data_IF_741688816090
#
_entry.id   IF_741688816090
#
_cell.length_a   1.000
_cell.length_b   1.000
_cell.length_c   1.000
_cell.angle_alpha   90.00
_cell.angle_beta   90.00
_cell.angle_gamma   90.00
#
_symmetry.space_group_name_H-M   'P 1'
#
loop_
_entity.id
_entity.type
_entity.pdbx_description
1 polymer ?
#
# COMPACT_ATOMS: atom_id res chain seq x y z
N UNK A 1 -8.36 -1.57 25.61
CA UNK A 1 -8.18 -0.40 24.70
C UNK A 1 -7.00 -0.56 23.66
N UNK A 2 -6.50 -0.03 22.08
CA UNK A 2 -5.21 -0.63 21.79
C UNK A 2 -4.60 1.29 21.69
N UNK A 3 -2.85 0.60 21.90
CA UNK A 3 -2.14 1.78 22.15
C UNK A 3 -2.15 2.92 21.07
N UNK A 4 -2.48 2.42 19.66
CA UNK A 4 -2.64 3.68 18.83
C UNK A 4 -3.72 4.65 19.23
N UNK A 5 -4.92 3.92 19.36
CA UNK A 5 -6.09 5.00 19.93
C UNK A 5 -5.57 5.72 20.92
N UNK A 6 -4.77 5.44 22.26
CA UNK A 6 -4.76 6.49 23.21
C UNK A 6 -4.00 7.17 22.88
N UNK A 7 -3.14 7.11 21.74
CA UNK A 7 -1.95 8.08 21.35
C UNK A 7 -2.64 9.24 20.59
N UNK A 8 -3.21 8.07 19.48
CA UNK A 8 -4.13 9.67 18.63
C UNK A 8 -4.77 10.96 19.57
N UNK A 9 -5.66 9.97 20.51
CA UNK A 9 -6.58 10.68 21.12
C UNK A 9 -5.72 11.42 22.09
N UNK A 10 -4.30 11.58 22.75
CA UNK A 10 -3.54 12.49 22.99
C UNK A 10 -3.02 13.60 22.12
N UNK A 11 -3.44 13.38 20.95
CA UNK A 11 -2.86 14.22 19.57
C UNK A 11 -1.68 14.12 18.89
N UNK A 12 -1.33 12.86 19.29
CA UNK A 12 -0.29 12.29 18.19
C UNK A 12 -0.18 12.64 17.00
N UNK A 13 0.38 12.99 16.13
CA UNK A 13 0.54 13.39 14.55
C UNK A 13 0.54 12.01 13.75
N UNK A 14 -0.86 11.67 12.98
CA UNK A 14 -0.56 10.70 12.65
C UNK A 14 0.64 10.07 11.22
N UNK A 15 0.86 11.62 10.59
CA UNK A 15 1.77 11.28 9.51
C UNK A 15 3.29 11.88 9.91
N UNK A 16 3.68 11.64 11.12
CA UNK A 16 5.22 11.70 11.51
C UNK A 16 5.68 10.41 11.51
N UNK A 17 6.88 10.43 9.99
CA UNK A 17 7.62 9.60 9.72
C UNK A 17 8.68 9.71 10.98
N UNK A 18 8.67 8.29 11.44
CA UNK A 18 10.03 7.67 12.64
C UNK A 18 10.87 7.24 12.06
N UNK A 19 12.32 7.73 12.59
CA UNK A 19 13.20 6.73 12.30
C UNK A 19 13.34 6.10 13.58
N UNK A 20 13.56 4.69 13.87
CA UNK A 20 12.87 3.88 14.25
C UNK A 20 14.31 3.14 14.18
N UNK A 21 14.72 2.71 15.16
CA UNK A 21 16.11 1.57 15.62
C UNK A 21 15.77 0.84 15.92
N UNK A 22 15.99 -0.65 15.29
CA UNK A 22 15.81 -2.41 15.50
C UNK A 22 17.08 -2.78 15.64
N UNK A 23 17.71 -3.01 16.97
CA UNK A 23 19.09 -3.60 17.50
C UNK A 23 18.96 -4.82 17.10
N UNK A 24 17.69 -5.57 17.29
CA UNK A 24 17.39 -6.92 16.90
C UNK A 24 17.65 -7.47 15.45
N UNK A 25 17.10 -6.73 14.73
CA UNK A 25 17.21 -6.52 12.63
C UNK A 25 18.76 -6.89 12.63
N UNK A 26 19.40 -5.90 13.49
CA UNK A 26 20.94 -5.63 12.78
C UNK A 26 21.49 -7.20 13.46
N UNK A 27 21.36 -7.82 14.89
CA UNK A 27 21.47 -8.82 14.96
C UNK A 27 21.50 -9.83 14.55
N UNK A 28 19.71 -9.97 14.07
CA UNK A 28 19.73 -11.02 13.55
C UNK A 28 20.00 -10.90 11.90
N UNK A 29 20.60 -10.17 11.11
CA UNK A 29 20.95 -10.46 9.65
C UNK A 29 19.79 -9.94 8.71
N UNK A 30 18.47 -9.55 9.15
CA UNK A 30 17.15 -9.61 8.41
C UNK A 30 17.55 -8.62 7.47
N UNK A 31 17.16 -8.82 6.38
CA UNK A 31 17.50 -7.63 5.06
C UNK A 31 15.98 -6.74 5.08
N UNK A 32 16.68 -5.76 5.93
CA UNK A 32 15.78 -4.80 5.46
C UNK A 32 15.75 -3.30 6.33
N UNK A 33 16.53 -4.19 7.28
CA UNK A 33 16.82 -2.66 8.13
C UNK A 33 18.05 -2.18 7.28
N UNK A 34 18.33 -0.62 7.47
CA UNK A 34 19.68 -0.35 6.96
C UNK A 34 20.50 -0.70 7.45
N UNK A 35 21.71 -0.79 6.71
CA UNK A 35 23.11 -1.02 7.71
C UNK A 35 23.39 -0.84 9.25
N UNK A 36 22.97 0.30 9.49
CA UNK A 36 22.84 1.03 10.44
C UNK A 36 21.52 0.17 11.66
N UNK A 37 20.88 -0.46 10.99
CA UNK A 37 19.74 -0.83 11.98
C UNK A 37 18.52 0.10 12.49
N UNK A 38 18.51 0.86 11.00
CA UNK A 38 17.45 2.28 11.56
C UNK A 38 16.57 1.97 10.37
N UNK A 39 14.90 2.08 10.05
CA UNK A 39 13.67 1.71 9.65
C UNK A 39 13.19 3.39 9.58
N UNK A 40 12.36 3.64 8.44
CA UNK A 40 11.76 4.52 8.54
C UNK A 40 10.14 4.20 8.89
N UNK A 41 9.53 4.36 9.51
CA UNK A 41 8.34 4.00 9.69
C UNK A 41 7.36 4.68 9.32
N UNK A 42 6.39 4.89 8.15
CA UNK A 42 4.99 5.43 8.32
C UNK A 42 3.73 4.62 8.64
N UNK A 43 3.41 5.25 9.80
CA UNK A 43 2.14 4.89 10.41
C UNK A 43 1.04 4.27 9.74
N UNK A 44 0.29 5.03 8.38
CA UNK A 44 -0.59 4.27 7.56
C UNK A 44 -0.14 3.46 6.62
N UNK A 45 1.27 3.64 6.42
CA UNK A 45 1.89 2.57 5.14
C UNK A 45 1.70 1.51 5.63
N UNK A 46 2.33 1.09 7.17
CA UNK A 46 2.30 -0.64 7.52
C UNK A 46 1.62 -1.22 8.37
N UNK A 47 0.68 0.14 9.14
CA UNK A 47 -0.84 -0.34 9.15
C UNK A 47 -2.03 -0.79 8.21
N UNK A 48 -1.70 -0.18 7.01
CA UNK A 48 -2.03 -0.49 5.57
C UNK A 48 -1.90 -2.16 4.86
N UNK A 49 -0.76 -2.26 5.02
CA UNK A 49 -0.12 -3.55 4.94
C UNK A 49 -0.42 -4.82 5.99
N UNK A 50 -0.30 -4.43 7.09
CA UNK A 50 -0.43 -5.52 8.37
C UNK A 50 -1.23 -5.24 9.38
N UNK A 51 -2.51 -4.71 9.31
CA UNK A 51 -2.90 -4.48 10.47
C UNK A 51 -4.48 -4.50 9.95
N UNK A 52 -5.50 -4.93 10.76
CA UNK A 52 -6.96 -4.84 10.60
C UNK A 52 -7.44 -3.57 10.21
N UNK A 53 -8.38 -3.78 9.04
CA UNK A 53 -8.71 -2.15 8.41
C UNK A 53 -9.25 -1.45 9.48
N UNK A 54 -10.08 -1.82 10.66
CA UNK A 54 -10.35 -0.70 11.72
C UNK A 54 -9.17 0.05 12.18
N UNK A 55 -7.91 -0.34 12.07
CA UNK A 55 -6.85 0.51 12.44
C UNK A 55 -6.51 1.70 11.68
N UNK A 56 -6.57 1.22 10.23
CA UNK A 56 -6.28 2.33 9.29
C UNK A 56 -7.55 3.14 9.23
N UNK A 57 -8.75 2.51 9.04
CA UNK A 57 -9.92 3.93 9.56
C UNK A 57 -9.40 4.49 10.57
N UNK A 58 -9.32 4.40 11.51
CA UNK A 58 -8.92 5.21 12.94
C UNK A 58 -7.89 6.05 12.55
N UNK A 59 -6.91 5.76 11.55
CA UNK A 59 -5.75 6.70 11.47
C UNK A 59 -6.00 7.49 10.50
N UNK A 60 -6.55 7.37 9.50
CA UNK A 60 -7.55 7.96 8.97
C UNK A 60 -8.17 8.99 9.46
N UNK A 61 -8.93 8.51 10.08
CA UNK A 61 -10.58 9.52 11.57
C UNK A 61 -9.52 10.93 12.05
N UNK A 62 -8.17 10.23 12.65
CA UNK A 62 -7.17 11.14 12.76
C UNK A 62 -6.20 11.76 12.15
N UNK A 63 -6.56 12.21 10.60
CA UNK A 63 -5.94 12.72 9.87
C UNK A 63 -4.97 12.43 9.02
N UNK A 64 -4.75 11.01 8.96
CA UNK A 64 -3.32 10.29 8.54
C UNK A 64 -4.07 10.96 6.90
N UNK A 65 -2.80 11.42 6.35
CA UNK A 65 -2.73 11.64 4.48
C UNK A 65 -2.50 10.45 3.94
N UNK A 66 -3.72 9.73 2.99
CA UNK A 66 -3.37 8.54 2.47
C UNK A 66 -2.96 8.84 1.04
N UNK A 67 -2.32 9.94 0.56
CA UNK A 67 -1.67 10.51 0.05
C UNK A 67 0.07 10.62 0.10
N UNK A 68 0.45 9.89 1.72
CA UNK A 68 1.58 10.15 1.85
C UNK A 68 2.64 8.99 0.91
N UNK A 69 3.98 9.70 0.50
CA UNK A 69 4.98 8.79 -0.55
C UNK A 69 6.12 9.13 0.62
N UNK A 70 6.93 8.12 0.94
CA UNK A 70 8.43 8.03 1.34
C UNK A 70 9.22 7.79 0.54
N UNK A 71 10.68 8.83 0.17
CA UNK A 71 11.05 8.17 -1.15
C UNK A 71 12.00 7.86 0.21
N UNK A 72 13.15 6.30 0.06
CA UNK A 72 13.75 6.37 0.66
C UNK A 72 15.24 5.46 -0.33
N UNK A 73 16.02 5.93 -0.73
CA UNK A 73 16.53 5.72 -2.10
C UNK A 73 15.77 5.98 -3.10
N UNK A 74 16.26 4.32 -3.47
CA UNK A 74 15.15 3.84 -4.91
C UNK A 74 13.69 3.26 -4.15
N UNK A 75 13.42 3.76 -3.12
CA UNK A 75 12.26 2.59 -2.53
C UNK A 75 11.32 3.56 -2.29
N UNK A 76 9.92 3.35 -2.77
CA UNK A 76 8.90 4.53 -2.83
C UNK A 76 7.91 3.55 -2.06
N UNK A 77 7.79 4.05 -0.68
CA UNK A 77 6.58 3.66 0.46
C UNK A 77 5.33 4.75 -0.15
N UNK A 78 4.93 3.85 -0.79
CA UNK A 78 3.17 4.67 -0.82
C UNK A 78 1.93 4.02 -0.41
N UNK A 79 0.74 4.61 -0.05
CA UNK A 79 -0.40 4.01 0.86
C UNK A 79 -1.18 3.17 -0.11
N UNK A 80 -1.12 3.69 -0.93
CA UNK A 80 -1.60 2.49 -2.38
C UNK A 80 -1.57 0.83 -2.41
N UNK A 81 0.59 1.29 -2.79
CA UNK A 81 1.18 0.30 -3.05
C UNK A 81 1.40 -1.20 -1.54
N UNK A 82 0.78 -0.40 -0.72
CA UNK A 82 0.73 -1.06 1.06
C UNK A 82 -0.57 -2.07 1.02
N UNK A 83 -1.85 -1.19 0.51
CA UNK A 83 -3.23 -1.44 0.02
C UNK A 83 -3.28 -2.84 -0.76
N UNK A 84 -2.51 -2.39 -1.75
CA UNK A 84 -2.34 -3.43 -3.06
C UNK A 84 -1.84 -5.00 -2.58
N UNK A 85 -0.78 -4.34 -1.76
CA UNK A 85 -0.13 -5.49 -1.37
C UNK A 85 -0.60 -6.27 0.35
N UNK A 86 -1.63 -5.80 1.08
CA UNK A 86 -2.04 -6.18 2.14
C UNK A 86 -1.87 -7.54 2.43
N UNK A 87 -1.40 -8.08 3.08
CA UNK A 87 -1.14 -9.30 3.83
C UNK A 87 -2.40 -9.43 4.45
N UNK A 88 -3.58 -10.19 4.17
CA UNK A 88 -4.28 -10.96 5.01
C UNK A 88 -4.12 -11.51 6.12
N UNK A 89 -4.38 -10.61 7.19
CA UNK A 89 -3.40 -10.92 8.72
C UNK A 89 -3.96 -11.61 9.40
N UNK A 90 -5.00 -12.73 8.71
CA UNK A 90 -5.66 -13.88 9.16
C UNK A 90 -6.17 -15.11 8.47
N UNK A 91 -6.28 -15.77 8.88
CA UNK A 91 -6.52 -17.17 8.15
C UNK A 91 -7.85 -17.17 7.38
N UNK A 92 -8.60 -16.04 6.99
CA UNK A 92 -9.96 -16.15 6.75
C UNK A 92 -9.89 -15.05 5.25
N UNK A 93 -10.54 -15.68 4.66
CA UNK A 93 -11.10 -14.88 3.35
C UNK A 93 -10.68 -13.94 1.66
N UNK A 94 -10.32 -14.36 1.04
CA UNK A 94 -10.00 -13.76 -0.36
C UNK A 94 -9.13 -12.30 -0.35
N UNK A 95 -8.01 -12.83 -0.59
CA UNK A 95 -6.84 -11.46 -0.07
C UNK A 95 -6.93 -10.14 -0.97
N UNK A 96 -7.61 -10.69 -1.95
CA UNK A 96 -8.32 -9.47 -2.82
C UNK A 96 -9.07 -8.71 -2.22
N UNK A 97 -10.28 -9.08 -1.71
CA UNK A 97 -11.60 -8.60 -1.44
C UNK A 97 -11.10 -7.51 -0.29
N UNK A 98 -9.79 -7.75 0.64
CA UNK A 98 -9.06 -7.18 2.15
C UNK A 98 -8.23 -5.91 1.33
N UNK A 99 -7.45 -6.51 -0.08
CA UNK A 99 -7.16 -5.14 -0.37
C UNK A 99 -8.15 -4.17 -1.24
N UNK A 100 -8.90 -4.69 -2.13
CA UNK A 100 -9.84 -3.64 -2.63
C UNK A 100 -10.70 -2.67 -1.45
N UNK A 101 -10.87 -3.41 -0.47
CA UNK A 101 -11.53 -2.56 0.80
C UNK A 101 -10.84 -1.79 1.23
N UNK A 102 -9.59 -2.10 1.55
CA UNK A 102 -8.61 -1.24 1.77
C UNK A 102 -8.80 0.45 0.90
N UNK A 103 -8.33 0.26 -0.35
CA UNK A 103 -8.53 0.50 -1.60
C UNK A 103 -9.24 2.18 -1.36
N UNK A 104 -10.83 1.30 -1.57
CA UNK A 104 -12.03 1.41 -0.89
C UNK A 104 -11.73 2.77 0.19
N UNK A 105 -11.88 2.38 1.53
CA UNK A 105 -11.80 3.13 2.38
C UNK A 105 -10.46 4.50 2.55
N UNK A 106 -9.42 4.02 1.75
CA UNK A 106 -8.24 5.03 1.30
C UNK A 106 -8.73 6.19 0.70
N UNK A 107 -9.81 5.92 -0.46
CA UNK A 107 -10.24 6.33 -1.41
C UNK A 107 -11.68 7.43 -0.93
N UNK A 108 -12.16 7.21 0.44
CA UNK A 108 -13.00 7.78 0.95
C UNK A 108 -12.63 8.83 1.59
N UNK A 109 -11.14 8.95 2.15
CA UNK A 109 -10.34 9.77 2.78
C UNK A 109 -9.49 10.76 1.85
N UNK A 110 -9.63 10.31 0.21
CA UNK A 110 -9.34 11.12 -0.31
C UNK A 110 -7.89 11.04 -1.08
N UNK A 111 -7.37 9.41 -1.29
CA UNK A 111 -6.44 8.82 -2.22
C UNK A 111 -6.68 9.08 -3.93
N UNK A 112 -5.26 9.74 -3.36
CA UNK A 112 -5.22 10.12 -5.56
C UNK A 112 -4.39 8.83 -6.01
N UNK A 113 -5.10 8.29 -6.60
CA UNK A 113 -4.76 7.03 -7.40
C UNK A 113 -3.66 6.92 -8.46
N UNK A 114 -3.80 8.19 -9.33
CA UNK A 114 -3.55 8.80 -10.70
C UNK A 114 -1.73 9.34 -9.90
N UNK A 115 -1.67 9.86 -8.53
CA UNK A 115 -1.11 10.28 -8.23
C UNK A 115 0.11 9.09 -7.80
N UNK A 116 -0.93 8.31 -6.85
CA UNK A 116 -0.09 6.87 -6.56
C UNK A 116 0.80 5.83 -7.42
N UNK A 117 0.21 6.31 -8.55
CA UNK A 117 0.57 5.27 -9.67
C UNK A 117 1.99 5.86 -10.48
N UNK A 118 2.18 7.21 -10.48
CA UNK A 118 3.38 7.92 -11.31
C UNK A 118 4.46 7.82 -10.21
N UNK A 119 4.66 6.70 -10.15
CA UNK A 119 5.91 5.64 -9.30
C UNK A 119 6.77 5.09 -10.15
N UNK A 120 8.03 4.93 -9.82
CA UNK A 120 8.72 4.12 -10.26
C UNK A 120 8.32 2.19 -9.95
N UNK A 121 8.55 1.37 -11.13
CA UNK A 121 7.94 0.47 -11.66
C UNK A 121 8.05 -0.56 -10.47
N UNK A 122 9.17 -0.82 -9.63
CA UNK A 122 9.55 -1.84 -8.74
C UNK A 122 8.48 -1.65 -7.39
N UNK A 123 7.84 -0.37 -7.23
CA UNK A 123 7.42 0.90 -6.23
C UNK A 123 5.60 0.96 -6.67
N UNK A 124 5.46 0.64 -7.90
CA UNK A 124 3.96 0.90 -8.67
C UNK A 124 3.28 -0.01 -7.87
N UNK A 125 2.31 0.67 -7.49
CA UNK A 125 1.11 -0.38 -6.50
C UNK A 125 0.62 -1.28 -7.60
N UNK A 126 -0.26 -0.98 -9.32
CA UNK A 126 -0.56 -2.22 -9.96
C UNK A 126 0.72 -3.25 -10.09
N UNK A 127 1.85 -3.14 -10.06
CA UNK A 127 2.82 -4.13 -10.61
C UNK A 127 2.62 -4.70 -8.72
N UNK A 128 2.65 -4.39 -8.07
CA UNK A 128 2.61 -4.85 -6.83
C UNK A 128 1.95 -6.12 -6.10
N UNK A 129 0.37 -5.07 -6.67
CA UNK A 129 -0.80 -6.42 -6.90
C UNK A 129 -0.53 -7.33 -7.81
N UNK A 130 0.03 -7.03 -9.08
CA UNK A 130 0.16 -8.15 -10.45
C UNK A 130 1.31 -9.33 -9.52
N UNK A 131 3.02 -8.92 -8.94
CA UNK A 131 3.43 -9.70 -8.62
C UNK A 131 2.61 -10.95 -7.01
N UNK A 132 1.73 -10.12 -6.11
CA UNK A 132 1.00 -11.16 -5.74
C UNK A 132 -0.05 -11.72 -6.12
N UNK A 133 -0.17 -12.01 -7.48
CA UNK A 133 -1.38 -12.62 -8.59
C UNK A 133 -3.14 -11.60 -7.79
N UNK A 134 -3.15 -10.49 -7.36
CA UNK A 134 -4.02 -10.28 -6.98
C UNK A 134 -5.10 -8.98 -8.17
N UNK A 135 -5.65 -10.06 -9.35
CA UNK A 135 -6.07 -9.51 -10.37
C UNK A 135 -6.86 -8.78 -10.21
N UNK A 136 -7.94 -9.01 -9.37
CA UNK A 136 -9.17 -8.15 -9.00
C UNK A 136 -8.56 -6.63 -8.98
N UNK A 137 -7.46 -7.04 -8.21
CA UNK A 137 -6.83 -5.26 -7.51
C UNK A 137 -6.56 -4.63 -8.24
N UNK A 138 -5.76 -5.28 -9.59
CA UNK A 138 -4.89 -4.63 -10.61
C UNK A 138 -6.25 -3.98 -11.27
N UNK A 139 -7.07 -4.79 -11.51
CA UNK A 139 -8.52 -4.26 -12.92
C UNK A 139 -8.76 -3.27 -11.19
N UNK A 140 -9.15 -2.96 -10.17
CA UNK A 140 -10.01 -2.04 -9.38
C UNK A 140 -9.06 -0.87 -9.82
N UNK A 141 -7.43 -0.75 -9.38
CA UNK A 141 -7.03 0.19 -9.41
C UNK A 141 -6.75 0.85 -10.99
N UNK A 142 -7.14 -0.01 -12.46
CA UNK A 142 -6.83 0.73 -13.20
C UNK A 142 -8.50 1.42 -14.09
N UNK A 143 -9.42 0.68 -13.15
CA UNK A 143 -10.59 1.25 -13.12
C UNK A 143 -10.86 2.74 -12.75
N UNK A 144 -9.91 2.94 -11.83
CA UNK A 144 -10.00 4.56 -10.48
C UNK A 144 -8.59 4.84 -11.43
N UNK A 145 -8.79 4.85 -12.76
CA UNK A 145 -7.30 5.75 -13.23
C UNK A 145 -6.00 5.42 -12.79
N UNK A 146 -5.84 4.23 -12.18
CA UNK A 146 -4.48 3.90 -12.17
C UNK A 146 -3.83 3.96 -13.80
N UNK A 147 -1.99 4.12 -13.71
CA UNK A 147 -1.29 4.18 -14.76
C UNK A 147 -0.31 3.06 -14.69
N UNK A 148 -0.39 1.76 -14.95
CA UNK A 148 0.27 0.42 -15.20
C UNK A 148 1.61 0.90 -16.18
N UNK A 149 1.99 2.03 -16.72
CA UNK A 149 3.29 2.11 -17.75
C UNK A 149 4.30 1.75 -17.23
N UNK A 150 4.34 2.19 -16.01
CA UNK A 150 5.94 1.60 -15.24
C UNK A 150 5.66 0.09 -15.00
N UNK A 151 4.85 -0.85 -15.35
CA UNK A 151 4.78 -2.52 -14.60
C UNK A 151 5.57 -2.96 -16.30
N UNK A 152 5.90 -2.38 -16.79
CA UNK A 152 7.23 -3.32 -18.00
C UNK A 152 5.72 -3.71 -18.90
N UNK A 153 6.52 -4.20 -20.20
CA UNK A 153 6.04 -4.50 -21.00
C UNK A 153 4.99 -5.55 -21.10
N UNK A 154 5.60 -7.23 -20.18
CA UNK A 154 4.26 -8.27 -20.23
C UNK A 154 2.56 -7.86 -19.34
N UNK A 155 3.14 -7.14 -18.21
CA UNK A 155 1.58 -6.46 -17.57
C UNK A 155 0.85 -5.64 -18.69
N UNK A 156 1.52 -4.80 -19.44
CA UNK A 156 1.01 -4.10 -20.23
C UNK A 156 0.41 -4.61 -21.36
N UNK A 157 0.75 -5.41 -22.09
CA UNK A 157 0.32 -6.58 -22.71
C UNK A 157 -0.49 -7.31 -22.98
N UNK A 158 -0.49 -8.26 -21.12
CA UNK A 158 -1.65 -8.82 -20.92
C UNK A 158 -2.91 -7.75 -20.53
N UNK A 159 -3.01 -6.67 -20.12
CA UNK A 159 -4.09 -5.68 -19.40
C UNK A 159 -4.59 -5.17 -21.21
N UNK A 160 -3.67 -5.00 -22.18
CA UNK A 160 -4.13 -4.57 -23.38
C UNK A 160 -4.65 -5.72 -24.42
N UNK A 161 -4.36 -6.96 -23.83
CA UNK A 161 -5.93 -8.63 -24.67
C UNK A 161 -6.84 -8.03 -23.45
N UNK A 162 -6.84 -8.11 -22.13
CA UNK A 162 -7.82 -8.48 -21.50
C UNK A 162 -9.00 -7.28 -21.91
N UNK A 163 -8.10 -6.24 -21.58
CA UNK A 163 -8.96 -4.49 -22.07
C UNK A 163 -10.18 -5.23 -23.21
N UNK A 164 -9.07 -5.44 -24.41
CA UNK A 164 -10.13 -5.62 -25.36
C UNK A 164 -11.12 -6.75 -25.45
N UNK A 165 -11.22 -7.52 -25.02
CA UNK A 165 -12.16 -8.68 -25.23
C UNK A 165 -13.06 -8.14 -23.75
N UNK A 166 -12.82 -7.53 -22.78
CA UNK A 166 -14.05 -6.13 -22.05
C UNK A 166 -15.08 -5.52 -23.17
N UNK A 167 -13.93 -4.97 -23.73
CA UNK A 167 -14.59 -3.68 -24.88
C UNK A 167 -15.26 -4.38 -25.78
N UNK A 168 -15.07 -5.39 -26.35
CA UNK A 168 -15.70 -6.27 -27.43
C UNK A 168 -15.59 -7.46 -27.16
N UNK A 169 -16.65 -7.88 -26.13
CA UNK A 169 -17.28 -9.44 -25.68
C UNK A 169 -17.76 -9.89 -27.01
N UNK A 170 -17.34 -10.90 -27.76
CA UNK A 170 -18.07 -11.69 -28.95
C UNK A 170 -18.84 -12.56 -28.04
#
# INVERSE_FOLDING_TARGET
QKITRLLLEAGANPNIVSDVDFPRYQAEGISGATASGREKYLPLYFETQRAPIEDVHLLLKYGADPNQILKDGNLYLAVLLAAAQSMAVLDRYESDLDSISRIKLLLEYGLDIKRQTQIAAITNPICGAYNSSHIDTVLFILDNGGDATACGEKLVAWINKDLARKINPS
#
